data_IF_167111435965
#
_entry.id   IF_167111435965
#
_cell.length_a   1.000
_cell.length_b   1.000
_cell.length_c   1.000
_cell.angle_alpha   90.00
_cell.angle_beta   90.00
_cell.angle_gamma   90.00
#
_symmetry.space_group_name_H-M   'P 1'
#
loop_
_entity.id
_entity.type
_entity.pdbx_description
1 polymer ?
#
# COMPACT_ATOMS: atom_id res chain seq x y z
N UNK A 1 -13.54 -23.44 22.86
CA UNK A 1 -13.88 -22.12 21.46
C UNK A 1 -13.00 -21.42 21.73
N UNK A 2 -11.88 -21.17 21.26
CA UNK A 2 -11.21 -19.96 21.46
C UNK A 2 -11.92 -18.53 21.15
N UNK A 3 -12.02 -17.77 21.64
CA UNK A 3 -12.70 -16.01 21.25
C UNK A 3 -12.47 -15.67 19.79
N UNK A 4 -13.34 -15.20 18.97
CA UNK A 4 -12.94 -15.18 17.88
C UNK A 4 -12.09 -14.00 17.59
N UNK A 5 -11.48 -13.08 19.13
CA UNK A 5 -10.57 -12.07 19.07
C UNK A 5 -9.10 -12.49 18.81
N UNK A 6 -9.20 -14.04 19.39
CA UNK A 6 -7.27 -15.24 19.34
C UNK A 6 -7.19 -15.50 17.82
N UNK A 7 -8.49 -15.55 17.19
CA UNK A 7 -7.85 -16.28 15.54
C UNK A 7 -7.56 -14.87 14.57
N UNK A 8 -8.19 -13.61 14.63
CA UNK A 8 -7.54 -12.17 14.68
C UNK A 8 -6.11 -11.72 14.48
N UNK A 9 -5.37 -12.03 16.15
CA UNK A 9 -4.07 -11.58 16.30
C UNK A 9 -3.15 -12.77 15.94
N UNK A 10 -3.66 -14.38 15.52
CA UNK A 10 -2.39 -14.81 14.53
C UNK A 10 -2.65 -14.68 13.49
N UNK A 11 -4.16 -14.65 13.00
CA UNK A 11 -3.80 -13.88 11.03
C UNK A 11 -3.03 -13.01 10.53
N UNK A 12 -2.47 -11.50 11.81
CA UNK A 12 -2.09 -10.54 11.57
C UNK A 12 -0.64 -11.50 11.10
N UNK A 13 -0.23 -12.25 12.16
CA UNK A 13 0.99 -12.36 11.69
C UNK A 13 1.58 -13.53 10.67
N UNK A 14 0.35 -14.18 10.45
CA UNK A 14 0.32 -15.15 9.18
C UNK A 14 0.55 -14.60 8.29
N UNK A 15 -0.08 -13.55 7.78
CA UNK A 15 -0.45 -12.88 6.66
C UNK A 15 1.29 -12.55 6.04
N UNK A 16 2.50 -12.68 6.64
CA UNK A 16 3.81 -12.73 6.17
C UNK A 16 4.55 -14.10 6.15
N UNK A 17 3.55 -15.32 5.89
CA UNK A 17 3.92 -17.00 6.01
C UNK A 17 3.72 -16.80 4.70
N UNK A 18 4.79 -18.05 3.95
CA UNK A 18 4.55 -18.15 2.45
C UNK A 18 3.17 -19.21 1.81
N UNK A 19 3.11 -19.78 3.13
CA UNK A 19 1.92 -21.01 3.44
C UNK A 19 0.34 -20.94 3.68
N UNK A 20 0.33 -19.39 3.89
CA UNK A 20 -1.08 -19.11 4.38
C UNK A 20 -2.19 -19.25 3.21
N UNK A 21 -2.08 -19.13 2.04
CA UNK A 21 -2.91 -19.65 0.54
C UNK A 21 -3.02 -20.95 0.45
N UNK A 22 -1.69 -21.83 0.62
CA UNK A 22 -1.74 -23.15 0.36
C UNK A 22 -2.35 -23.61 1.45
N UNK A 23 -2.37 -23.13 3.02
CA UNK A 23 -3.18 -23.68 4.19
C UNK A 23 -4.73 -23.47 4.13
N UNK A 24 -5.07 -22.49 3.66
CA UNK A 24 -7.07 -22.17 3.47
C UNK A 24 -7.25 -22.61 2.35
N UNK A 25 -5.92 -23.26 1.20
CA UNK A 25 -7.03 -24.03 0.34
C UNK A 25 -6.98 -25.62 0.53
N UNK A 26 -6.51 -25.78 1.36
CA UNK A 26 -6.47 -27.51 1.79
C UNK A 26 -7.34 -27.59 3.21
N UNK A 27 -8.01 -26.79 3.96
CA UNK A 27 -8.63 -26.63 4.65
C UNK A 27 -10.22 -25.98 3.54
N UNK A 28 -10.24 -25.78 2.81
CA UNK A 28 -11.61 -25.37 2.03
C UNK A 28 -12.18 -24.29 2.44
N UNK A 29 -11.38 -23.17 2.99
CA UNK A 29 -11.55 -21.96 3.42
C UNK A 29 -11.85 -20.84 2.12
N UNK A 30 -11.39 -20.94 1.49
CA UNK A 30 -10.70 -19.88 0.14
C UNK A 30 -12.43 -20.24 -0.78
N UNK A 31 -13.03 -21.29 -0.95
CA UNK A 31 -14.10 -21.49 -1.78
C UNK A 31 -15.38 -20.92 -1.48
N UNK A 32 -15.20 -19.61 -1.30
CA UNK A 32 -16.27 -19.00 -0.60
C UNK A 32 -17.02 -18.12 -1.54
N UNK A 33 -18.58 -17.64 -0.72
CA UNK A 33 -19.03 -16.42 -1.64
C UNK A 33 -18.33 -14.97 -0.77
N UNK A 34 -17.65 -14.95 -0.23
CA UNK A 34 -16.60 -13.51 0.59
C UNK A 34 -15.64 -13.66 -0.18
N UNK A 35 -15.38 -12.62 -0.83
CA UNK A 35 -14.12 -12.13 -1.06
C UNK A 35 -13.10 -11.85 0.10
N UNK A 36 -11.82 -12.82 0.14
CA UNK A 36 -10.97 -12.59 0.34
C UNK A 36 -9.89 -12.05 0.21
N UNK A 37 -9.51 -10.95 1.16
CA UNK A 37 -8.16 -10.04 0.18
C UNK A 37 -7.01 -10.03 0.79
N UNK A 38 -6.02 -10.61 0.67
CA UNK A 38 -4.83 -11.10 1.36
C UNK A 38 -3.92 -10.09 1.68
N UNK A 39 -3.25 -9.48 2.40
CA UNK A 39 -2.41 -8.20 2.79
C UNK A 39 -1.27 -8.99 2.37
N UNK A 40 -0.18 -7.63 1.14
CA UNK A 40 0.82 -7.84 1.21
C UNK A 40 1.47 -8.99 0.22
N UNK A 41 1.68 -10.54 0.23
CA UNK A 41 1.70 -11.36 -0.44
C UNK A 41 3.21 -11.68 -0.93
N UNK A 42 4.03 -10.87 -0.15
CA UNK A 42 5.56 -10.77 -0.16
C UNK A 42 6.38 -12.23 -0.98
N UNK A 43 6.08 -12.97 -0.04
CA UNK A 43 6.41 -14.26 -0.30
C UNK A 43 5.40 -14.85 -1.51
N UNK A 44 4.42 -14.66 -1.74
CA UNK A 44 3.37 -15.75 -2.71
C UNK A 44 4.50 -15.36 -3.99
N UNK A 45 4.36 -17.33 -4.90
CA UNK A 45 4.74 -17.55 -5.84
C UNK A 45 3.39 -18.35 -6.66
N UNK A 46 4.33 -18.42 -8.01
CA UNK A 46 3.51 -19.02 -8.78
C UNK A 46 2.43 -20.09 -8.36
N UNK A 47 2.75 -20.98 -7.03
CA UNK A 47 1.64 -21.71 -7.13
C UNK A 47 0.95 -21.13 -5.95
N UNK A 48 0.96 -20.15 -5.10
CA UNK A 48 0.29 -19.04 -4.80
C UNK A 48 -0.93 -18.83 -5.64
N UNK A 49 -0.41 -17.93 -7.09
CA UNK A 49 -1.02 -17.66 -8.28
C UNK A 49 -2.59 -18.38 -8.68
N UNK A 50 -1.95 -19.81 -8.27
CA UNK A 50 -2.43 -20.70 -9.15
C UNK A 50 -3.91 -21.12 -8.14
N UNK A 51 -3.82 -21.09 -6.96
CA UNK A 51 -4.77 -21.27 -6.10
C UNK A 51 -5.45 -19.96 -5.86
N UNK A 52 -5.34 -18.63 -5.81
CA UNK A 52 -6.02 -17.31 -6.08
C UNK A 52 -6.73 -17.42 -6.91
N UNK A 53 -6.43 -18.34 -8.64
CA UNK A 53 -7.11 -18.31 -10.03
C UNK A 53 -8.31 -19.21 -9.16
N UNK A 54 -8.19 -20.41 -8.55
CA UNK A 54 -9.16 -21.18 -8.62
C UNK A 54 -10.01 -20.62 -7.90
N UNK A 55 -9.68 -20.06 -6.81
CA UNK A 55 -10.54 -19.26 -5.91
C UNK A 55 -11.25 -18.08 -5.87
N UNK A 56 -11.01 -17.47 -7.05
CA UNK A 56 -10.98 -16.15 -7.47
C UNK A 56 -10.70 -15.31 -5.85
N UNK A 57 -9.30 -15.51 -5.21
CA UNK A 57 -9.11 -14.32 -4.49
C UNK A 57 -8.19 -13.53 -4.63
N UNK A 58 -7.63 -12.54 -4.16
CA UNK A 58 -6.69 -11.18 -4.60
C UNK A 58 -5.76 -11.24 -3.38
N UNK A 59 -4.86 -10.38 -3.79
CA UNK A 59 -3.91 -9.71 -2.64
C UNK A 59 -3.50 -8.36 -3.32
N UNK A 60 -3.85 -7.69 -1.87
CA UNK A 60 -3.34 -6.14 -1.70
C UNK A 60 -1.85 -5.64 -1.48
N UNK A 61 -0.99 -5.59 -2.47
CA UNK A 61 0.39 -5.27 -2.68
C UNK A 61 0.18 -3.92 -1.85
N UNK A 62 1.16 -3.35 -0.75
CA UNK A 62 1.26 -2.41 -0.15
C UNK A 62 2.69 -1.80 -0.29
N UNK A 63 2.81 -1.70 -1.40
CA UNK A 63 4.68 -1.27 -2.03
C UNK A 63 5.09 -0.30 -0.85
N UNK A 64 4.63 0.77 -0.14
CA UNK A 64 5.40 1.70 1.01
C UNK A 64 5.74 0.83 2.00
N UNK A 65 4.68 0.42 2.13
CA UNK A 65 5.21 -0.58 3.86
C UNK A 65 5.74 -1.67 3.39
N UNK A 66 5.58 -2.64 2.83
CA UNK A 66 6.47 -3.73 2.34
C UNK A 66 7.91 -3.53 2.11
N UNK A 67 8.08 -2.18 1.39
CA UNK A 67 9.70 -1.64 1.52
C UNK A 67 10.17 -0.96 2.85
N UNK A 68 9.29 -0.54 3.58
CA UNK A 68 9.72 0.20 5.14
C UNK A 68 9.97 -0.61 5.74
N UNK A 69 9.28 -1.76 5.68
CA UNK A 69 9.62 -2.77 6.86
C UNK A 69 10.44 -4.34 5.91
N UNK A 70 11.15 -3.81 5.19
CA UNK A 70 12.03 -4.66 4.68
C UNK A 70 10.99 -6.11 4.10
N UNK A 71 10.00 -5.93 3.89
CA UNK A 71 9.07 -6.98 3.93
C UNK A 71 9.54 -8.01 2.44
N UNK A 72 10.22 -7.09 1.56
CA UNK A 72 10.83 -7.08 0.42
C UNK A 72 9.85 -7.27 -0.97
N UNK A 73 9.87 -7.80 -2.43
CA UNK A 73 8.75 -7.87 -3.61
C UNK A 73 9.67 -9.06 -4.76
N UNK A 74 10.28 -9.84 -4.05
CA UNK A 74 10.71 -10.59 -5.20
C UNK A 74 9.75 -11.30 -6.05
N UNK A 75 9.15 -11.69 -5.51
CA UNK A 75 7.90 -12.81 -6.26
C UNK A 75 6.70 -12.06 -6.52
N UNK A 76 6.61 -10.68 -6.09
CA UNK A 76 5.34 -9.78 -6.33
C UNK A 76 4.57 -9.59 -7.87
N UNK A 77 6.18 -9.47 -8.99
CA UNK A 77 5.42 -9.41 -10.40
C UNK A 77 4.78 -10.88 -10.85
N UNK A 78 5.20 -12.15 -10.41
CA UNK A 78 4.24 -12.93 -10.83
C UNK A 78 2.99 -13.09 -10.46
N UNK A 79 2.35 -12.47 -9.20
CA UNK A 79 1.25 -12.65 -9.17
C UNK A 79 0.53 -11.69 -9.15
N UNK A 80 0.59 -10.90 -9.99
CA UNK A 80 0.28 -9.00 -10.40
C UNK A 80 -0.96 -9.19 -11.12
N UNK A 81 -1.46 -10.37 -11.39
CA UNK A 81 -3.24 -11.00 -11.97
C UNK A 81 -3.92 -11.13 -11.23
N UNK A 82 -3.94 -11.25 -10.14
CA UNK A 82 -4.26 -11.58 -8.39
C UNK A 82 -4.09 -10.74 -7.88
N UNK A 83 -4.05 -9.38 -7.83
CA UNK A 83 -3.38 -8.32 -7.14
C UNK A 83 -4.20 -6.89 -7.32
N UNK A 84 -4.40 -6.22 -6.71
CA UNK A 84 -4.64 -4.93 -6.37
C UNK A 84 -3.53 -4.36 -5.47
N UNK A 85 -3.61 -2.52 -5.32
CA UNK A 85 -2.70 -1.80 -5.02
C UNK A 85 -3.44 -1.60 -3.32
N UNK A 86 -2.75 -1.73 -2.35
CA UNK A 86 -3.02 -0.92 -1.30
C UNK A 86 -2.23 0.23 -0.34
N UNK A 87 -3.02 1.05 0.74
CA UNK A 87 -2.00 1.58 1.16
C UNK A 87 -1.24 0.84 2.69
N UNK A 88 -2.08 -0.25 3.46
CA UNK A 88 -1.65 -0.68 4.71
C UNK A 88 -1.74 0.73 5.84
N UNK A 89 -0.85 1.19 6.80
CA UNK A 89 -1.02 2.38 7.70
C UNK A 89 -0.62 3.58 7.28
N UNK A 90 -1.06 4.44 7.85
CA UNK A 90 -0.80 6.10 7.69
C UNK A 90 0.16 6.60 8.53
N UNK A 91 0.50 5.32 9.63
CA UNK A 91 1.56 6.08 10.31
C UNK A 91 3.18 6.14 10.26
N UNK A 92 3.44 5.53 9.25
CA UNK A 92 4.57 4.80 8.25
C UNK A 92 5.01 6.12 7.44
N UNK A 93 3.80 6.21 6.30
CA UNK A 93 4.12 6.86 5.46
C UNK A 93 2.31 7.81 4.72
N UNK A 94 2.62 8.83 3.90
CA UNK A 94 1.85 9.36 3.02
C UNK A 94 0.73 8.23 2.37
N UNK A 95 -0.35 8.47 2.73
CA UNK A 95 -1.56 7.42 1.91
C UNK A 95 -2.35 7.76 1.02
N UNK A 96 -1.53 7.82 -0.35
CA UNK A 96 -2.32 8.00 -1.64
C UNK A 96 -1.89 6.65 -2.70
N UNK A 97 -2.52 6.62 -3.38
CA UNK A 97 -2.66 5.23 -4.41
C UNK A 97 -1.76 5.67 -5.72
N UNK A 98 -1.95 6.93 -6.06
CA UNK A 98 -0.52 7.58 -7.50
C UNK A 98 1.07 7.33 -6.22
N UNK A 99 1.10 7.54 -5.50
CA UNK A 99 2.17 6.50 -5.39
C UNK A 99 2.77 5.40 -5.07
N UNK A 100 1.76 5.09 -4.40
CA UNK A 100 2.05 3.37 -4.41
C UNK A 100 1.60 2.87 -5.72
N UNK A 101 1.47 3.41 -7.30
CA UNK A 101 1.08 2.93 -8.38
C UNK A 101 2.70 2.88 -8.99
N UNK A 102 3.14 4.18 -8.64
CA UNK A 102 4.57 4.69 -9.24
C UNK A 102 5.85 3.86 -8.58
N UNK A 103 5.72 3.89 -6.87
CA UNK A 103 6.73 2.87 -6.20
C UNK A 103 6.21 1.14 -6.61
N UNK A 104 5.30 0.74 -6.89
CA UNK A 104 5.25 -0.38 -7.47
C UNK A 104 6.06 -0.74 -8.56
N UNK A 105 5.83 0.27 -9.27
CA UNK A 105 6.69 0.33 -11.13
C UNK A 105 7.55 -0.15 -10.67
N UNK A 106 8.46 1.12 -10.14
CA UNK A 106 9.50 1.28 -10.12
C UNK A 106 10.38 0.25 -9.36
N UNK A 107 9.77 -0.53 -8.18
CA UNK A 107 10.09 -1.45 -7.24
C UNK A 107 9.84 -2.97 -8.64
N UNK A 108 9.27 -3.26 -9.00
CA UNK A 108 9.14 -4.03 -9.62
C UNK A 108 10.01 -4.03 -11.03
N UNK A 109 10.51 -2.81 -11.91
CA UNK A 109 11.35 -2.88 -12.47
C UNK A 109 12.83 -2.95 -12.14
N UNK A 110 13.17 -2.26 -10.67
CA UNK A 110 14.35 -2.64 -10.47
C UNK A 110 14.79 -4.29 -9.64
N UNK A 111 13.51 -4.62 -9.09
CA UNK A 111 13.95 -6.30 -8.81
C UNK A 111 14.02 -7.29 -9.58
N UNK A 112 13.18 -6.77 -10.62
CA UNK A 112 13.48 -7.65 -12.21
C UNK A 112 14.70 -7.73 -12.42
N UNK A 113 15.51 -6.01 -12.86
CA UNK A 113 16.73 -5.79 -13.07
C UNK A 113 17.86 -6.59 -12.79
N UNK A 114 17.60 -6.84 -11.36
CA UNK A 114 18.70 -7.63 -10.27
C UNK A 114 19.66 -8.60 -11.27
N UNK A 115 18.77 -9.88 -12.13
CA UNK A 115 19.32 -10.66 -12.44
C UNK A 115 20.56 -10.37 -13.63
N UNK A 116 20.24 -9.27 -14.01
CA UNK A 116 20.62 -8.78 -15.54
C UNK A 116 22.23 -8.09 -14.68
N UNK A 117 21.98 -7.21 -13.57
CA UNK A 117 22.85 -6.47 -12.79
C UNK A 117 23.98 -7.28 -12.33
N UNK A 118 23.34 -8.38 -12.00
CA UNK A 118 24.50 -9.83 -11.79
C UNK A 118 25.23 -10.49 -12.26
N UNK A 119 24.83 -10.29 -13.74
CA UNK A 119 26.06 -10.29 -14.69
C UNK A 119 26.64 -9.17 -15.20
N UNK A 120 26.40 -7.59 -14.61
CA UNK A 120 27.11 -6.28 -15.59
C UNK A 120 26.27 -6.31 -16.23
N UNK A 121 25.04 -6.20 -16.73
CA UNK A 121 24.51 -5.86 -17.89
C UNK A 121 23.34 -5.42 -17.31
N UNK A 122 22.77 -4.18 -18.44
CA UNK A 122 21.34 -3.52 -18.75
C UNK A 122 20.05 -4.69 -19.06
N UNK A 123 19.27 -4.45 -18.48
CA UNK A 123 17.88 -5.28 -18.91
C UNK A 123 17.55 -3.81 -20.50
N UNK A 124 17.24 -4.83 -21.33
CA UNK A 124 16.86 -4.42 -22.60
C UNK A 124 15.17 -4.21 -22.51
N UNK A 125 14.40 -4.82 -21.70
CA UNK A 125 13.21 -5.06 -21.69
C UNK A 125 12.12 -4.24 -20.36
N UNK A 126 10.91 -4.08 -21.28
CA UNK A 126 10.04 -3.50 -19.98
C UNK A 126 9.62 -4.25 -19.45
N UNK A 127 9.86 -4.73 -17.90
CA UNK A 127 9.55 -5.89 -16.74
C UNK A 127 8.05 -5.41 -16.88
N UNK A 128 7.67 -4.30 -16.28
CA UNK A 128 6.40 -3.27 -16.55
C UNK A 128 5.91 -2.49 -16.66
N UNK A 129 4.78 -2.06 -17.30
CA UNK A 129 4.20 -1.27 -18.02
C UNK A 129 3.73 -0.23 -17.24
N UNK A 130 3.69 1.27 -17.58
CA UNK A 130 2.59 2.05 -16.52
C UNK A 130 1.34 1.56 -17.01
N UNK A 131 0.91 1.19 -17.93
CA UNK A 131 -0.72 0.41 -17.91
C UNK A 131 -0.68 -0.46 -16.68
N UNK A 132 -0.14 -1.74 -16.60
CA UNK A 132 -0.04 -2.70 -15.72
C UNK A 132 -0.40 -1.97 -14.17
N UNK A 133 0.84 -0.40 -13.95
CA UNK A 133 0.49 -0.16 -12.76
C UNK A 133 -0.30 0.80 -12.09
N UNK A 134 -1.20 1.73 -13.71
CA UNK A 134 -2.57 1.90 -13.58
C UNK A 134 -3.74 0.89 -13.48
N UNK A 135 -3.54 -0.07 -13.73
CA UNK A 135 -4.78 -1.60 -13.66
C UNK A 135 -4.65 -2.06 -12.50
N UNK A 136 -3.47 -2.26 -11.71
CA UNK A 136 -3.25 -2.45 -10.37
C UNK A 136 -4.24 -1.20 -9.28
N UNK A 137 -3.74 -0.31 -9.32
CA UNK A 137 -4.75 0.77 -9.15
C UNK A 137 -5.83 1.43 -9.06
N UNK A 138 -6.70 0.87 -9.79
CA UNK A 138 -7.84 1.09 -10.28
C UNK A 138 -8.41 -0.46 -10.51
N UNK A 139 -9.14 -0.48 -11.45
CA UNK A 139 -10.32 -1.90 -11.63
C UNK A 139 -9.60 -2.93 -10.80
N UNK A 140 -8.80 -3.48 -10.55
CA UNK A 140 -8.12 -4.80 -10.15
C UNK A 140 -8.58 -4.52 -8.40
N UNK A 141 -8.48 -3.50 -7.71
CA UNK A 141 -9.01 -3.36 -6.53
C UNK A 141 -10.74 -3.66 -6.47
N UNK A 142 -11.29 -3.15 -7.43
CA UNK A 142 -12.56 -3.84 -7.70
C UNK A 142 -12.71 -5.22 -8.33
N UNK A 143 -11.91 -5.76 -8.59
CA UNK A 143 -12.27 -6.92 -8.85
C UNK A 143 -11.60 -7.91 -7.73
N UNK A 144 -10.98 -7.54 -6.82
CA UNK A 144 -10.65 -8.30 -5.57
C UNK A 144 -11.81 -8.21 -4.39
N UNK A 145 -12.58 -7.36 -4.55
CA UNK A 145 -13.78 -6.99 -4.02
C UNK A 145 -15.07 -8.12 -4.66
N UNK A 146 -14.95 -8.27 -5.87
CA UNK A 146 -15.75 -8.93 -6.71
C UNK A 146 -16.47 -8.33 -7.28
N UNK A 147 -16.55 -6.88 -7.68
CA UNK A 147 -16.86 -5.45 -8.17
C UNK A 147 -16.37 -5.21 -9.03
N UNK A 148 -16.66 -5.89 -10.56
CA UNK A 148 -16.38 -5.37 -11.65
C UNK A 148 -16.82 -4.57 -12.41
N UNK A 149 -17.92 -3.63 -11.89
CA UNK A 149 -18.36 -2.15 -11.63
C UNK A 149 -17.67 -1.36 -10.90
N UNK A 150 -16.68 -1.16 -10.28
CA UNK A 150 -15.88 0.13 -9.65
C UNK A 150 -14.07 -0.18 -10.65
N UNK A 151 -13.66 0.84 -10.49
CA UNK A 151 -12.25 1.37 -10.70
C UNK A 151 -12.53 1.38 -12.50
N UNK A 152 -13.85 1.50 -12.97
CA UNK A 152 -13.89 1.05 -14.56
C UNK A 152 -14.89 2.18 -15.42
N UNK A 153 -14.77 2.66 -16.16
CA UNK A 153 -15.61 3.79 -16.88
C UNK A 153 -16.31 3.24 -18.12
N UNK A 154 -17.85 2.81 -17.37
CA UNK A 154 -18.14 2.20 -18.73
C UNK A 154 -19.75 2.27 -18.41
N UNK A 155 -20.97 2.02 -19.01
CA UNK A 155 -22.02 2.55 -18.90
C UNK A 155 -22.72 1.30 -17.61
N UNK A 156 -23.51 1.56 -16.61
CA UNK A 156 -23.81 0.82 -15.66
C UNK A 156 -22.78 0.45 -14.44
N UNK A 157 -21.53 1.55 -14.59
CA UNK A 157 -20.38 0.87 -13.77
C UNK A 157 -20.79 2.16 -12.34
N UNK A 158 -20.61 2.04 -11.09
CA UNK A 158 -20.29 2.97 -9.75
C UNK A 158 -19.76 4.21 -10.92
N UNK A 159 -20.63 5.36 -10.50
CA UNK A 159 -20.10 6.84 -10.86
C UNK A 159 -18.76 7.12 -9.93
N UNK A 160 -17.70 6.48 -9.57
CA UNK A 160 -16.56 6.65 -8.56
C UNK A 160 -15.31 7.40 -9.75
N UNK A 161 -15.58 8.55 -9.28
CA UNK A 161 -14.24 9.49 -11.01
C UNK A 161 -13.47 10.56 -10.21
N UNK A 162 -12.48 9.82 -10.22
CA UNK A 162 -11.30 10.94 -9.99
C UNK A 162 -10.81 11.98 -10.80
N UNK A 163 -10.94 13.09 -10.90
CA UNK A 163 -10.37 14.55 -11.99
C UNK A 163 -8.96 14.69 -11.44
N UNK A 164 -7.73 14.80 -12.43
CA UNK A 164 -6.93 15.45 -12.34
C UNK A 164 -7.02 16.82 -12.95
N UNK A 165 -6.87 17.93 -12.55
CA UNK A 165 -6.25 19.31 -13.33
C UNK A 165 -4.82 19.56 -14.09
N UNK A 166 -5.52 18.84 -15.68
CA UNK A 166 -4.29 18.66 -16.64
C UNK A 166 -3.62 20.32 -16.24
N UNK A 167 -3.94 21.40 -15.67
CA UNK A 167 -3.47 22.78 -15.93
C UNK A 167 -2.22 23.02 -15.34
N UNK A 168 -1.33 21.80 -15.54
CA UNK A 168 0.01 22.13 -14.57
C UNK A 168 1.31 21.23 -15.60
N UNK A 169 1.90 21.20 -15.26
CA UNK A 169 3.50 21.47 -16.03
C UNK A 169 3.36 19.31 -15.77
N UNK A 170 2.83 19.06 -15.28
CA UNK A 170 3.10 17.51 -14.88
C UNK A 170 2.19 17.06 -16.04
N UNK A 171 1.12 17.53 -16.88
CA UNK A 171 0.39 16.78 -17.96
C UNK A 171 0.06 17.78 -19.33
N UNK A 172 1.27 19.33 -19.11
CA UNK A 172 1.02 19.99 -20.21
C UNK A 172 1.86 19.06 -21.33
N UNK A 173 2.70 18.42 -21.23
CA UNK A 173 3.61 17.85 -22.12
C UNK A 173 3.88 16.28 -22.13
N UNK A 174 2.75 15.58 -22.40
CA UNK A 174 3.04 14.19 -22.32
C UNK A 174 1.33 13.69 -23.22
N UNK A 175 2.30 12.75 -24.62
CA UNK A 175 1.01 12.31 -25.19
C UNK A 175 0.45 11.23 -24.45
N UNK A 176 0.82 10.26 -23.59
CA UNK A 176 -0.03 9.27 -22.61
C UNK A 176 -0.12 9.53 -21.75
N UNK A 177 -1.67 9.74 -21.75
CA UNK A 177 -2.17 10.38 -20.21
C UNK A 177 -2.06 9.10 -19.35
N UNK A 178 -2.41 7.84 -19.19
CA UNK A 178 -1.87 6.87 -18.44
C UNK A 178 -0.32 7.14 -17.83
N UNK A 179 0.57 7.68 -18.81
CA UNK A 179 2.22 7.50 -18.20
C UNK A 179 2.24 8.40 -17.69
N UNK A 180 1.23 10.34 -17.69
CA UNK A 180 1.16 11.25 -17.29
C UNK A 180 0.36 10.80 -15.65
N UNK A 181 -0.24 9.97 -15.73
CA UNK A 181 -1.01 9.97 -14.28
C UNK A 181 0.15 9.15 -13.50
N UNK A 182 0.45 7.80 -13.98
CA UNK A 182 1.36 7.06 -12.64
C UNK A 182 2.75 7.76 -12.62
N UNK A 183 3.86 8.14 -13.77
CA UNK A 183 4.83 8.91 -13.64
C UNK A 183 4.95 10.10 -12.65
N UNK A 184 4.15 11.26 -13.25
CA UNK A 184 4.21 12.51 -12.49
C UNK A 184 3.11 13.22 -12.10
N UNK A 185 1.94 12.64 -12.22
CA UNK A 185 0.73 13.16 -11.13
C UNK A 185 1.18 13.23 -9.34
N UNK A 186 0.68 14.20 -9.12
CA UNK A 186 0.66 14.29 -7.49
C UNK A 186 -0.80 14.29 -7.01
N UNK A 187 -0.92 13.82 -5.33
CA UNK A 187 -2.37 14.04 -4.65
C UNK A 187 -2.60 14.88 -5.01
N UNK A 188 -2.09 17.17 -4.66
CA UNK A 188 -2.68 17.84 -4.95
C UNK A 188 -3.15 18.62 -6.82
N UNK A 189 -2.87 17.14 -7.71
CA UNK A 189 -3.28 17.51 -9.11
C UNK A 189 -5.00 17.27 -9.28
N UNK A 190 -5.16 16.27 -8.01
CA UNK A 190 -6.86 16.12 -7.73
C UNK A 190 -7.63 17.36 -7.48
N UNK A 191 -8.20 17.47 -8.39
CA UNK A 191 -9.30 18.66 -8.18
C UNK A 191 -10.98 18.37 -8.01
N UNK A 192 -11.05 17.34 -8.70
CA UNK A 192 -12.69 16.67 -8.11
C UNK A 192 -12.42 15.52 -7.89
N UNK A 193 -13.23 15.13 -7.28
CA UNK A 193 -13.63 14.06 -6.34
C UNK A 193 -15.30 13.53 -6.32
N UNK A 194 -15.91 12.33 -7.08
CA UNK A 194 -17.35 11.88 -7.09
C UNK A 194 -17.13 10.32 -6.55
N UNK A 195 -17.87 9.98 -5.44
CA UNK A 195 -18.38 8.80 -5.11
C UNK A 195 -19.52 8.55 -5.19
N UNK A 196 -20.24 7.65 -6.37
CA UNK A 196 -21.08 7.01 -6.59
C UNK A 196 -22.17 8.60 -7.18
N UNK A 197 -21.26 9.23 -8.23
CA UNK A 197 -22.12 10.21 -8.72
C UNK A 197 -21.83 11.45 -7.97
N UNK A 198 -21.66 11.77 -6.49
CA UNK A 198 -21.93 12.97 -5.58
C UNK A 198 -20.18 13.49 -5.43
N UNK A 199 -20.14 14.40 -5.53
CA UNK A 199 -19.08 15.43 -5.14
C UNK A 199 -18.35 15.00 -3.85
N UNK A 200 -17.22 14.40 -3.17
CA UNK A 200 -17.38 14.40 -1.92
C UNK A 200 -15.59 15.03 -2.08
N UNK A 201 -15.24 15.74 -3.33
CA UNK A 201 -14.08 16.73 -3.63
C UNK A 201 -14.39 17.51 -4.50
N UNK A 202 -14.34 18.78 -4.62
CA UNK A 202 -14.92 19.79 -5.69
C UNK A 202 -14.03 21.27 -5.38
N UNK A 203 -13.20 21.31 -6.80
CA UNK A 203 -12.40 22.77 -7.39
C UNK A 203 -11.44 22.80 -6.08
N UNK A 204 -10.51 21.53 -5.88
CA UNK A 204 -9.51 21.21 -4.68
C UNK A 204 -10.14 21.46 -2.97
N UNK A 205 -11.14 21.43 -2.94
CA UNK A 205 -12.10 21.52 -1.59
C UNK A 205 -12.75 20.01 -1.33
N UNK A 206 -12.31 19.53 0.05
CA UNK A 206 -13.79 18.47 0.34
C UNK A 206 -14.89 18.88 0.82
N UNK A 207 -15.93 18.32 0.48
CA UNK A 207 -17.11 18.83 0.42
C UNK A 207 -17.76 17.65 2.04
N UNK A 208 -18.38 18.90 2.72
CA UNK A 208 -19.18 18.22 3.85
C UNK A 208 -18.21 18.08 4.94
N UNK A 209 -17.06 18.68 5.46
CA UNK A 209 -15.99 18.18 6.40
C UNK A 209 -16.21 19.32 7.03
N UNK A 210 -15.78 19.72 8.05
CA UNK A 210 -14.99 20.83 9.19
C UNK A 210 -13.72 20.41 9.08
N UNK A 211 -13.34 20.96 8.18
CA UNK A 211 -11.21 20.77 8.09
C UNK A 211 -10.69 21.36 9.08
N UNK A 212 -11.01 22.84 9.69
CA UNK A 212 -10.33 23.16 10.82
C UNK A 212 -10.49 22.65 12.30
N UNK A 213 -11.76 21.78 12.12
CA UNK A 213 -12.06 20.99 13.29
C UNK A 213 -11.23 19.83 13.16
N UNK A 214 -11.47 19.28 11.93
CA UNK A 214 -10.27 17.87 11.90
C UNK A 214 -9.08 18.09 12.31
N UNK A 215 -8.14 19.14 11.75
CA UNK A 215 -6.76 19.69 12.30
C UNK A 215 -6.46 19.53 13.93
N UNK A 216 -8.13 20.61 14.31
CA UNK A 216 -7.20 20.72 15.76
C UNK A 216 -7.68 19.48 16.59
N UNK A 217 -8.93 18.46 16.16
CA UNK A 217 -8.67 17.30 17.19
C UNK A 217 -7.47 16.37 16.58
N UNK A 218 -7.52 16.11 15.45
CA UNK A 218 -6.31 15.99 15.13
C UNK A 218 -4.90 16.07 16.20
N UNK A 219 -4.28 17.12 16.14
CA UNK A 219 -3.28 17.46 17.01
C UNK A 219 -3.59 17.32 18.29
N UNK A 220 -5.01 17.56 18.81
CA UNK A 220 -5.20 17.06 20.24
C UNK A 220 -4.88 15.65 20.72
N UNK A 221 -5.60 14.76 19.57
CA UNK A 221 -5.04 12.88 19.74
C UNK A 221 -3.54 13.12 19.50
N UNK A 222 -2.68 13.67 18.55
CA UNK A 222 -1.31 13.48 18.70
C UNK A 222 -0.94 13.88 20.17
N UNK A 223 -0.81 15.11 20.52
CA UNK A 223 -0.34 15.56 21.95
C UNK A 223 -0.35 14.23 23.16
N UNK A 224 -1.51 13.67 23.42
CA UNK A 224 -1.90 12.91 24.11
C UNK A 224 -1.33 10.99 23.84
N UNK A 225 -1.23 11.13 22.33
CA UNK A 225 -1.04 9.77 22.26
C UNK A 225 1.09 9.70 22.23
N UNK A 226 1.12 11.27 21.81
CA UNK A 226 2.89 11.40 22.03
C UNK A 226 3.19 11.61 23.84
N UNK A 227 2.51 11.75 24.38
CA UNK A 227 2.52 11.64 26.47
C UNK A 227 2.83 10.39 26.58
N UNK A 228 2.38 9.03 25.71
CA UNK A 228 2.33 7.94 26.40
C UNK A 228 4.08 7.22 26.26
N UNK A 229 4.88 7.49 25.27
CA UNK A 229 6.13 6.74 25.11
C UNK A 229 6.96 7.92 26.26
N UNK A 230 6.67 9.06 26.44
CA UNK A 230 7.75 10.03 27.72
C UNK A 230 7.06 9.06 28.65
N UNK A 231 5.96 9.15 28.91
CA UNK A 231 5.48 8.66 30.43
C UNK A 231 6.33 6.95 30.38
N UNK A 232 6.25 6.29 29.46
CA UNK A 232 6.88 4.88 29.63
C UNK A 232 8.27 5.20 30.05
N UNK A 233 9.29 6.45 29.45
CA UNK A 233 10.94 6.49 29.48
C UNK A 233 11.08 6.86 30.57
N UNK A 234 10.04 8.01 31.37
CA UNK A 234 9.71 8.10 32.38
C UNK A 234 9.79 7.20 33.86
N UNK A 235 9.19 6.49 33.36
CA UNK A 235 9.21 5.40 34.54
C UNK A 235 9.78 4.32 34.65
N UNK A 236 10.44 3.91 33.14
CA UNK A 236 11.17 2.72 33.14
C UNK A 236 12.94 2.89 32.83
N UNK A 237 13.36 4.35 32.11
CA UNK A 237 14.37 4.52 31.58
C UNK A 237 14.35 4.96 30.02
N UNK A 238 14.55 4.98 28.98
CA UNK A 238 15.21 4.68 27.90
C UNK A 238 15.07 3.11 27.97
N UNK A 239 13.97 2.41 27.12
CA UNK A 239 14.47 1.01 26.97
C UNK A 239 15.37 1.27 24.97
N UNK A 240 16.35 1.56 25.18
CA UNK A 240 17.01 0.66 24.07
C UNK A 240 16.74 -0.46 24.05
N UNK A 241 16.23 -0.91 22.53
CA UNK A 241 16.10 -1.81 22.16
C UNK A 241 17.09 -3.29 22.19
N UNK A 242 17.08 -3.99 23.80
CA UNK A 242 17.64 -4.89 23.73
C UNK A 242 17.35 -6.29 23.08
N UNK A 243 17.21 -6.11 21.66
CA UNK A 243 15.94 -7.11 21.57
C UNK A 243 16.94 -7.81 19.91
N UNK A 244 17.82 -7.43 19.93
CA UNK A 244 18.53 -8.16 18.71
C UNK A 244 19.94 -8.16 18.62
N UNK A 245 20.63 -8.47 20.06
CA UNK A 245 21.51 -9.67 20.05
C UNK A 245 21.23 -10.74 19.67
N UNK A 246 20.44 -11.43 20.02
CA UNK A 246 19.85 -12.45 19.52
C UNK A 246 19.89 -13.48 18.08
N UNK A 247 19.86 -12.52 16.87
CA UNK A 247 19.90 -12.44 15.43
C UNK A 247 21.14 -12.09 15.03
N UNK A 248 22.33 -12.23 15.96
CA UNK A 248 23.80 -11.62 14.91
C UNK A 248 23.88 -10.92 14.26
N UNK A 249 23.15 -9.71 14.40
CA UNK A 249 23.06 -8.42 13.63
C UNK A 249 23.47 -7.55 14.40
N UNK A 250 24.67 -6.79 14.24
CA UNK A 250 25.70 -5.84 14.68
C UNK A 250 24.43 -4.78 15.47
N UNK A 251 24.96 -4.09 16.41
CA UNK A 251 24.31 -3.05 17.30
C UNK A 251 23.97 -1.44 15.67
N UNK A 252 25.14 -1.66 14.94
CA UNK A 252 25.87 -0.56 14.41
C UNK A 252 24.64 0.05 13.29
N UNK A 253 23.53 -0.86 12.75
CA UNK A 253 22.79 -0.68 11.26
C UNK A 253 22.20 0.21 11.12
N UNK A 254 20.80 0.38 12.17
CA UNK A 254 19.76 1.46 12.49
C UNK A 254 19.74 2.08 13.74
N UNK A 255 20.33 3.29 13.35
CA UNK A 255 20.17 4.50 13.83
C UNK A 255 19.29 5.30 12.61
N UNK A 256 18.13 5.61 13.14
CA UNK A 256 17.71 7.17 12.67
C UNK A 256 16.66 6.49 11.27
N UNK A 257 15.52 5.97 11.14
CA UNK A 257 14.30 5.74 10.75
C UNK A 257 13.33 6.66 11.72
N UNK A 258 13.08 8.14 11.24
CA UNK A 258 11.65 8.87 11.68
C UNK A 258 11.73 9.27 13.58
N UNK A 259 13.02 9.61 13.94
CA UNK A 259 13.16 10.14 15.52
C UNK A 259 14.01 11.91 14.19
N UNK A 260 12.61 12.39 14.47
CA UNK A 260 12.66 14.55 14.44
C UNK A 260 12.38 14.36 16.07
N UNK A 261 14.37 14.50 16.19
CA UNK A 261 13.98 15.18 17.32
C UNK A 261 14.17 16.71 17.60
N UNK A 262 12.51 17.45 17.82
CA UNK A 262 12.38 18.46 17.76
C UNK A 262 12.34 18.87 19.15
N UNK A 263 13.47 19.81 19.63
CA UNK A 263 13.71 20.36 21.00
C UNK A 263 12.65 21.25 20.79
N UNK A 264 11.70 21.33 22.19
CA UNK A 264 10.56 22.47 22.19
C UNK A 264 11.47 23.64 22.49
N UNK A 265 12.90 23.83 23.15
CA UNK A 265 13.26 25.04 23.02
C UNK A 265 13.91 26.02 21.76
N UNK A 266 13.82 25.51 20.75
CA UNK A 266 14.20 26.21 19.32
C UNK A 266 12.80 26.78 18.30
N UNK A 267 11.56 26.80 19.10
CA UNK A 267 10.92 27.29 18.59
C UNK A 267 9.97 28.77 19.24
#
# INVERSE_FOLDING_TARGET
MPRAESLLLALSSLCMMSDIQHNLNKWDILNTSVPVVFPHGTLADGSDLEILRENNQFIAITPKSEHHWVHGQLFTSGIMEQSGLGIDTSFTSSSDILTQMWFQLQSTRNTRSNPAHLHQKLPNNTVMTVKQAFLLGTPNGGLALRRPDFGVIKKGAKADIVVLNSNNTAFSAYYDPIAAVVLHANVGDIGHVLADGRFVKRDFHLRGYDWRGIQTNFTRSTKKIQQVPLGYQNKYGTVRAQALSQFGLAEDTYENVATVNVEPSKL
#
